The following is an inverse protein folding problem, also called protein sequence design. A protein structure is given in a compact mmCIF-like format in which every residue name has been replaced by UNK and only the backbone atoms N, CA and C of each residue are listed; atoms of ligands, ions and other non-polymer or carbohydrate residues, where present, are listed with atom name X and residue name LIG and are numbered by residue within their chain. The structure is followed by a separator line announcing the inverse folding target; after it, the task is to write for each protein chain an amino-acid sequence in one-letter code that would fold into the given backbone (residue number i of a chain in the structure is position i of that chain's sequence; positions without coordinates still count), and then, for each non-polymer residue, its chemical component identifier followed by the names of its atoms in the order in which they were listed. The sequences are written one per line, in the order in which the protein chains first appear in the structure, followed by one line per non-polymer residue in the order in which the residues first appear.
data_IF_360329866244
#
_entry.id   IF_360329866244
#
_cell.length_a   1.000
_cell.length_b   1.000
_cell.length_c   1.000
_cell.angle_alpha   90.00
_cell.angle_beta   90.00
_cell.angle_gamma   90.00
#
_symmetry.space_group_name_H-M   'P 1'
#
loop_
_entity.id
_entity.type
_entity.pdbx_description
1 polymer ?
#
# COMPACT_ATOMS: atom_id res chain seq x y z
N UNK A 1 12.66 9.28 9.96
CA UNK A 1 11.68 8.27 9.68
C UNK A 1 11.03 7.55 10.62
N UNK A 2 11.61 6.93 11.24
CA UNK A 2 11.64 5.50 12.17
C UNK A 2 10.38 6.22 13.20
N UNK A 3 10.50 7.45 13.90
CA UNK A 3 9.76 7.84 14.79
C UNK A 3 8.20 8.58 13.90
N UNK A 4 8.26 8.49 12.52
CA UNK A 4 6.71 9.21 12.19
C UNK A 4 5.84 7.61 12.14
N UNK A 5 6.89 6.57 11.73
CA UNK A 5 6.20 5.07 10.81
C UNK A 5 5.72 4.64 12.41
N UNK A 6 6.65 4.41 13.58
CA UNK A 6 6.09 3.91 14.91
C UNK A 6 4.78 5.12 15.49
N UNK A 7 5.03 6.18 15.52
CA UNK A 7 3.94 6.70 15.57
C UNK A 7 2.52 6.96 15.03
N UNK A 8 2.48 6.73 13.14
CA UNK A 8 1.82 6.16 12.64
C UNK A 8 0.86 4.66 13.00
N UNK A 9 1.89 3.73 13.02
CA UNK A 9 1.52 2.39 13.83
C UNK A 9 1.04 2.56 15.35
N UNK A 10 1.05 3.82 16.06
CA UNK A 10 0.31 3.49 17.27
C UNK A 10 -1.19 3.99 17.03
N UNK A 11 -1.21 4.74 16.41
CA UNK A 11 -2.27 5.82 15.72
C UNK A 11 -3.13 4.59 15.09
N UNK A 12 -2.79 4.25 14.25
CA UNK A 12 -3.51 2.50 13.46
C UNK A 12 -3.98 2.00 14.50
N UNK A 13 -3.52 1.61 15.11
CA UNK A 13 -3.60 0.51 16.41
C UNK A 13 -4.19 1.09 17.60
N UNK A 14 -5.13 2.57 17.86
CA UNK A 14 -5.52 3.19 18.25
C UNK A 14 -7.13 3.41 17.63
N UNK A 15 -6.93 2.70 16.63
CA UNK A 15 -8.64 3.11 15.33
C UNK A 15 -8.23 3.80 14.38
N UNK A 16 -7.29 4.83 14.70
CA UNK A 16 -7.39 5.69 13.54
C UNK A 16 -7.44 5.05 12.01
N UNK A 17 -8.08 6.14 11.35
CA UNK A 17 -8.25 6.23 9.88
C UNK A 17 -7.53 6.90 9.10
N UNK A 18 -6.28 5.83 8.66
CA UNK A 18 -5.54 6.83 7.56
C UNK A 18 -6.61 6.74 5.90
N UNK A 19 -7.41 6.46 5.94
CA UNK A 19 -8.26 6.40 4.43
C UNK A 19 -9.04 7.74 4.37
N UNK A 20 -9.24 8.92 5.19
CA UNK A 20 -10.10 9.66 5.70
C UNK A 20 -9.13 10.72 5.32
N UNK A 21 -7.31 10.71 5.56
CA UNK A 21 -6.15 11.56 5.04
C UNK A 21 -6.68 12.28 3.86
N UNK A 22 -5.76 13.29 4.27
CA UNK A 22 -5.24 14.35 2.68
C UNK A 22 -3.93 13.39 2.39
N UNK A 23 -4.52 12.87 0.70
CA UNK A 23 -3.03 12.81 0.10
C UNK A 23 -1.63 13.04 0.86
N UNK A 24 -0.84 12.36 0.76
CA UNK A 24 0.71 12.65 0.89
C UNK A 24 1.54 12.77 -0.04
N UNK A 25 2.28 13.76 -0.46
CA UNK A 25 3.00 13.48 -1.59
C UNK A 25 4.70 12.67 -1.23
N UNK A 26 4.70 11.90 -2.89
CA UNK A 26 6.29 11.03 -2.74
C UNK A 26 7.48 12.09 -1.98
N UNK A 27 7.38 13.13 -2.21
CA UNK A 27 8.88 13.80 -2.47
C UNK A 27 9.36 13.74 -0.76
N UNK A 28 8.81 14.04 0.47
CA UNK A 28 9.21 13.35 1.75
C UNK A 28 10.19 12.46 1.99
N UNK A 29 9.58 11.43 1.22
CA UNK A 29 9.99 10.19 1.44
C UNK A 29 11.17 9.63 0.64
N UNK A 30 11.45 10.10 -0.65
CA UNK A 30 12.51 10.47 -1.15
C UNK A 30 13.20 11.19 -0.51
N UNK A 31 13.23 12.26 -0.55
CA UNK A 31 13.90 13.31 0.29
C UNK A 31 14.51 12.24 1.74
N UNK A 32 13.68 11.50 2.72
CA UNK A 32 14.45 11.22 3.46
C UNK A 32 15.02 9.80 3.08
N UNK A 33 14.75 9.17 2.01
CA UNK A 33 15.30 7.83 1.63
C UNK A 33 16.73 8.46 0.95
N UNK A 34 17.10 9.65 0.69
CA UNK A 34 18.54 9.96 0.19
C UNK A 34 19.30 10.84 0.94
N UNK A 35 18.66 11.23 1.98
CA UNK A 35 19.37 12.06 3.30
C UNK A 35 19.53 11.85 4.13
N UNK A 36 18.82 10.62 4.42
CA UNK A 36 18.62 10.35 6.36
C UNK A 36 18.81 9.26 6.49
N UNK A 37 20.13 8.70 7.23
CA UNK A 37 20.53 7.28 7.29
C UNK A 37 19.42 6.33 8.20
N UNK A 38 18.11 6.83 8.30
CA UNK A 38 17.29 6.52 9.27
C UNK A 38 15.63 6.19 8.62
N UNK A 39 15.83 5.72 7.26
CA UNK A 39 14.46 5.24 6.15
C UNK A 39 14.44 3.95 6.25
N UNK A 40 13.57 3.77 7.17
CA UNK A 40 13.16 1.95 7.23
C UNK A 40 12.45 1.78 6.10
N UNK A 41 12.67 0.48 5.76
CA UNK A 41 11.71 0.01 4.67
C UNK A 41 10.83 -1.02 5.14
N UNK A 42 9.47 -1.09 4.72
CA UNK A 42 7.99 -1.00 4.54
C UNK A 42 7.17 0.15 5.64
N UNK A 43 8.27 0.94 5.19
CA UNK A 43 7.27 2.36 6.08
C UNK A 43 6.15 2.91 5.11
N UNK A 44 6.39 2.85 3.40
CA UNK A 44 5.71 3.31 2.72
C UNK A 44 4.41 2.37 2.63
N UNK A 45 4.92 1.38 2.15
CA UNK A 45 4.12 -0.05 1.94
C UNK A 45 3.16 -0.12 3.49
N UNK A 46 3.28 -0.24 4.32
CA UNK A 46 2.13 -0.03 5.95
C UNK A 46 1.33 1.16 5.67
N UNK A 47 2.02 1.96 5.51
CA UNK A 47 0.92 3.22 4.90
C UNK A 47 -0.13 3.45 3.79
N UNK A 48 0.39 2.79 3.10
CA UNK A 48 -0.29 2.42 2.00
C UNK A 48 -1.89 1.42 2.43
N UNK A 49 -1.23 0.37 3.17
CA UNK A 49 -1.96 -0.81 3.29
C UNK A 49 -3.01 -0.52 4.65
N UNK A 50 -2.67 0.80 5.21
CA UNK A 50 -4.02 1.23 6.38
C UNK A 50 -4.31 2.00 5.29
N UNK A 51 -4.44 2.29 4.46
CA UNK A 51 -5.65 3.14 2.83
C UNK A 51 -4.88 5.03 3.06
N UNK A 52 -3.86 5.20 3.77
CA UNK A 52 -3.29 6.05 3.31
C UNK A 52 -2.80 6.35 1.75
N UNK A 53 -3.23 7.16 0.97
CA UNK A 53 -2.72 7.79 -0.65
C UNK A 53 -1.43 8.86 -0.07
N UNK A 54 -0.60 8.00 -1.42
CA UNK A 54 0.30 8.42 -1.58
C UNK A 54 0.57 8.74 -2.80
N UNK A 55 0.94 9.90 -3.72
CA UNK A 55 0.75 11.17 -4.56
C UNK A 55 2.06 11.63 -5.20
N UNK A 56 2.17 10.74 -6.62
CA UNK A 56 3.52 11.85 -7.19
C UNK A 56 3.38 12.59 -8.54
N UNK A 57 3.24 13.68 -7.75
CA UNK A 57 2.53 14.95 -8.99
C UNK A 57 3.25 15.41 -9.91
N UNK A 58 4.55 15.17 -9.42
CA UNK A 58 5.72 15.99 -10.07
C UNK A 58 6.00 14.86 -10.74
N UNK A 59 5.91 13.15 -10.78
CA UNK A 59 6.63 12.40 -11.28
C UNK A 59 7.88 11.88 -11.10
N UNK A 60 8.46 12.21 -10.18
CA UNK A 60 9.86 12.23 -9.51
C UNK A 60 10.24 10.39 -9.80
N UNK A 61 9.48 9.66 -9.52
CA UNK A 61 9.33 7.98 -10.23
C UNK A 61 9.39 7.84 -11.22
N UNK A 62 9.29 8.56 -12.37
CA UNK A 62 9.47 8.38 -13.68
C UNK A 62 11.02 7.94 -13.99
N UNK A 63 11.04 6.99 -14.96
CA UNK A 63 11.90 6.71 -15.52
C UNK A 63 12.99 7.43 -15.90
N UNK A 64 12.44 8.77 -16.79
CA UNK A 64 13.13 10.03 -17.01
C UNK A 64 13.59 10.74 -15.99
N UNK A 65 12.89 11.11 -15.15
CA UNK A 65 13.67 11.88 -14.08
C UNK A 65 14.65 11.05 -13.27
N UNK A 66 14.28 9.93 -13.30
CA UNK A 66 15.39 8.60 -12.76
C UNK A 66 16.69 8.69 -13.38
N UNK A 67 16.72 8.65 -14.62
CA UNK A 67 17.71 8.20 -15.69
C UNK A 67 18.67 9.73 -15.87
N UNK A 68 17.60 10.98 -15.69
CA UNK A 68 18.00 12.57 -16.13
C UNK A 68 19.19 12.94 -15.11
N UNK A 69 18.83 12.54 -13.32
CA UNK A 69 19.19 13.32 -12.40
C UNK A 69 20.34 12.87 -11.49
N UNK A 70 19.87 11.49 -11.08
CA UNK A 70 20.36 10.75 -10.59
C UNK A 70 20.67 9.19 -10.03
N UNK A 71 21.20 8.85 -10.91
CA UNK A 71 21.76 7.65 -11.50
C UNK A 71 22.47 6.52 -9.82
N UNK A 72 23.07 7.49 -9.31
CA UNK A 72 23.65 6.62 -7.50
C UNK A 72 22.21 6.47 -6.73
N UNK A 73 20.95 6.99 -6.86
CA UNK A 73 20.08 7.39 -6.05
C UNK A 73 19.40 5.58 -6.33
N UNK A 74 19.41 5.59 -8.00
CA UNK A 74 18.58 4.36 -8.41
C UNK A 74 18.01 2.99 -7.71
N UNK A 75 18.66 2.47 -6.85
CA UNK A 75 18.52 1.62 -5.78
C UNK A 75 17.82 1.80 -4.90
N UNK A 76 17.55 3.50 -4.35
CA UNK A 76 16.32 3.99 -3.53
C UNK A 76 15.08 4.33 -3.80
N UNK A 77 15.03 4.77 -5.45
CA UNK A 77 14.06 4.97 -5.93
C UNK A 77 13.42 3.92 -6.35
N UNK A 78 13.64 2.59 -6.70
CA UNK A 78 13.52 1.06 -7.17
C UNK A 78 12.98 0.33 -5.82
N UNK A 79 13.45 0.81 -4.42
CA UNK A 79 13.44 -0.04 -3.11
C UNK A 79 11.94 0.77 -2.66
N UNK A 80 11.38 2.26 -3.00
CA UNK A 80 10.47 2.77 -3.00
C UNK A 80 9.31 2.48 -3.85
N UNK A 81 9.45 2.33 -5.35
CA UNK A 81 8.85 1.85 -6.43
C UNK A 81 8.06 0.28 -5.53
N UNK A 82 9.12 -0.09 -5.16
CA UNK A 82 8.40 -2.36 -4.49
C UNK A 82 7.94 -1.97 -3.23
N UNK A 83 8.10 -0.66 -2.48
CA UNK A 83 7.10 -0.77 -1.40
C UNK A 83 5.77 0.00 -1.59
N UNK A 84 6.02 0.65 -2.97
CA UNK A 84 4.66 1.06 -3.07
C UNK A 84 3.47 -0.07 -3.65
N UNK A 85 4.20 -0.64 -4.53
CA UNK A 85 3.58 -2.07 -5.46
C UNK A 85 3.22 -3.22 -4.17
N UNK A 86 3.49 -3.36 -3.59
CA UNK A 86 3.66 -4.40 -2.16
C UNK A 86 2.35 -3.78 -1.83
N UNK A 87 2.19 -2.15 -1.19
CA UNK A 87 1.57 -1.47 -0.21
C UNK A 87 -0.10 -1.83 -1.21
N UNK A 88 0.02 -1.67 -2.47
CA UNK A 88 -1.11 -1.43 -3.04
C UNK A 88 -1.63 -2.76 -3.50
N UNK A 89 -1.11 -3.97 -3.40
CA UNK A 89 -1.50 -5.09 -3.52
C UNK A 89 -2.01 -5.82 -2.28
N UNK A 90 -1.36 -5.35 -1.38
CA UNK A 90 -2.14 -5.56 0.02
C UNK A 90 -3.14 -5.01 0.64
N UNK A 91 -3.36 -3.84 -0.03
CA UNK A 91 -4.82 -3.13 -0.44
C UNK A 91 -5.93 -4.21 -1.19
N UNK A 92 -5.47 -4.56 -2.51
CA UNK A 92 -6.29 -5.10 -3.56
C UNK A 92 -6.45 -6.21 -2.12
N UNK A 93 -6.02 -7.38 -1.88
CA UNK A 93 -6.13 -8.07 -1.43
C UNK A 93 -6.82 -8.12 -0.26
N UNK A 94 -6.87 -7.08 0.69
CA UNK A 94 -8.01 -6.63 1.72
C UNK A 94 -9.37 -6.78 0.97
N UNK A 95 -9.03 -5.54 -0.31
CA UNK A 95 -10.52 -5.74 -0.70
C UNK A 95 -11.03 -7.08 -1.20
N UNK A 96 -10.82 -7.28 -1.72
CA UNK A 96 -10.62 -8.50 -2.36
C UNK A 96 -11.57 -9.66 -1.09
N UNK A 97 -10.75 -9.97 0.00
CA UNK A 97 -11.41 -10.66 1.46
C UNK A 97 -12.41 -9.49 1.94
N UNK A 98 -12.72 -8.49 2.06
CA UNK A 98 -13.72 -8.18 2.54
C UNK A 98 -15.11 -8.04 1.50
N UNK A 99 -15.30 -8.01 0.27
CA UNK A 99 -15.82 -8.44 -0.95
C UNK A 99 -16.30 -9.65 -0.96
N UNK A 100 -14.88 -10.83 -0.70
CA UNK A 100 -15.53 -12.41 -0.16
C UNK A 100 -16.47 -12.45 0.84
N UNK A 101 -16.16 -11.95 1.51
CA UNK A 101 -16.81 -11.89 3.32
C UNK A 101 -18.37 -11.53 2.82
N UNK A 102 -18.41 -9.69 2.48
CA UNK A 102 -19.95 -9.37 2.29
C UNK A 102 -20.69 -9.98 1.30
N UNK A 103 -20.20 -10.89 0.51
CA UNK A 103 -21.02 -12.12 -0.10
C UNK A 103 -20.93 -13.47 0.30
N UNK A 104 -20.45 -13.85 1.21
CA UNK A 104 -20.73 -14.61 1.68
C UNK A 104 -21.80 -14.31 3.16
N UNK A 105 -21.74 -13.47 3.35
CA UNK A 105 -23.12 -12.71 4.50
C UNK A 105 -23.92 -12.38 4.31
N UNK A 106 -24.12 -11.91 2.93
CA UNK A 106 -25.65 -11.83 1.63
C UNK A 106 -25.61 -13.26 1.51
N UNK A 107 -25.22 -14.29 1.44
CA UNK A 107 -26.06 -15.48 1.04
C UNK A 107 -25.24 -15.54 -0.56
N UNK A 108 -24.87 -14.58 -1.30
CA UNK A 108 -24.80 -14.70 -2.62
C UNK A 108 -23.76 -16.18 -2.96
N UNK A 109 -22.96 -16.27 -1.88
CA UNK A 109 -22.14 -17.57 -2.56
C UNK A 109 -22.35 -18.97 -2.58
N UNK A 110 -23.52 -18.65 -2.31
CA UNK A 110 -24.38 -19.97 -2.42
C UNK A 110 -24.18 -20.62 -3.70
N UNK A 111 -23.56 -21.78 -4.14
CA UNK A 111 -23.06 -22.32 -5.79
C UNK A 111 -24.66 -23.58 -6.17
N UNK A 112 -25.95 -22.11 -6.46
CA UNK A 112 -26.87 -23.08 -6.58
C UNK A 112 -27.01 -24.80 -7.86
N UNK A 113 -25.85 -25.08 -7.63
CA UNK A 113 -25.76 -26.91 -8.35
C UNK A 113 -26.52 -27.04 -8.06
N UNK A 114 -27.76 -28.03 -8.56
CA UNK A 114 -28.01 -29.08 -8.26
C UNK A 114 -27.36 -30.26 -7.91
N UNK A 115 -27.08 -30.74 -6.74
CA UNK A 115 -26.60 -31.95 -6.17
C UNK A 115 -26.65 -33.26 -7.57
N UNK A 116 -26.25 -34.33 -7.81
CA UNK A 116 -26.57 -34.90 -9.03
C UNK A 116 -27.23 -35.89 -8.02
N UNK A 117 -28.41 -36.40 -8.05
CA UNK A 117 -29.21 -37.54 -7.60
C UNK A 117 -28.72 -38.79 -7.71
N UNK A 118 -28.15 -39.48 -6.38
CA UNK A 118 -27.80 -40.77 -6.71
C UNK A 118 -28.92 -41.74 -6.82
N UNK A 119 -28.90 -42.11 -8.07
CA UNK A 119 -30.02 -43.20 -8.76
C UNK A 119 -29.52 -44.37 -7.34
N UNK A 120 -30.44 -44.60 -6.61
CA UNK A 120 -30.53 -45.91 -6.16
C UNK A 120 -30.85 -47.12 -7.59
#
# INVERSE_FOLDING_TARGET
MSGLHRLSKIMRNKGYDFSVCEPVEIWPFLWCAIHCEHFKAGVISDLLAWGLRIEDPNNYLSIKHMQTIRPKFMPVFKSIIDEMREGERRNAEREAANIAQALAEAGLTQDDTPKPRRRM
#
